data_IF_711034290653
#
_entry.id   IF_711034290653
#
_cell.length_a   1.000
_cell.length_b   1.000
_cell.length_c   1.000
_cell.angle_alpha   90.00
_cell.angle_beta   90.00
_cell.angle_gamma   90.00
#
_symmetry.space_group_name_H-M   'P 1'
#
loop_
_entity.id
_entity.type
_entity.pdbx_description
1 polymer ?
#
# COMPACT_ATOMS: atom_id res chain seq x y z
N UNK A 1 -11.22 7.19 2.20
CA UNK A 1 -10.36 6.86 1.61
C UNK A 1 -8.60 6.77 2.37
N UNK A 2 -8.87 8.50 3.47
CA UNK A 2 -7.62 8.64 4.27
C UNK A 2 -6.83 7.52 4.78
N UNK A 3 -7.93 6.47 5.43
CA UNK A 3 -7.44 5.94 6.59
C UNK A 3 -6.27 4.31 5.92
N UNK A 4 -6.34 4.10 4.09
CA UNK A 4 -6.16 3.24 3.74
C UNK A 4 -4.84 4.01 3.38
N UNK A 5 -4.59 4.99 2.83
CA UNK A 5 -3.13 6.30 2.58
C UNK A 5 -2.48 6.30 4.12
N UNK A 6 -3.02 6.48 4.40
CA UNK A 6 -2.02 6.06 6.19
C UNK A 6 -1.49 5.11 6.18
N UNK A 7 -2.18 3.93 5.92
CA UNK A 7 -1.97 2.46 6.36
C UNK A 7 -0.69 2.20 5.19
N UNK A 8 -0.95 2.49 4.10
CA UNK A 8 0.39 3.00 2.97
C UNK A 8 1.55 3.25 3.46
N UNK A 9 1.04 4.83 4.05
CA UNK A 9 2.42 5.17 4.11
C UNK A 9 3.12 4.89 5.44
N UNK A 10 2.72 4.31 6.64
CA UNK A 10 2.94 3.75 7.78
C UNK A 10 4.08 2.17 7.13
N UNK A 11 3.07 1.39 5.99
CA UNK A 11 4.12 0.17 6.08
C UNK A 11 5.09 0.53 4.67
N UNK A 12 5.26 1.57 4.49
CA UNK A 12 6.51 2.40 3.26
C UNK A 12 7.39 2.97 4.63
N UNK A 13 7.30 3.17 5.72
CA UNK A 13 7.97 3.57 6.52
C UNK A 13 8.65 2.81 7.25
N UNK A 14 7.77 1.16 7.98
CA UNK A 14 8.12 0.07 7.90
C UNK A 14 8.99 -0.32 6.80
N UNK A 15 8.74 -0.66 5.91
CA UNK A 15 9.60 -1.30 4.91
C UNK A 15 11.12 -0.52 4.65
N UNK A 16 10.91 0.46 4.79
CA UNK A 16 12.61 1.81 4.67
C UNK A 16 13.39 1.17 6.14
N UNK A 17 12.44 1.15 7.33
CA UNK A 17 13.41 0.50 8.67
C UNK A 17 13.54 -1.02 8.35
N UNK A 18 13.23 -1.79 7.58
CA UNK A 18 13.35 -3.09 7.62
C UNK A 18 14.51 -3.29 6.71
N UNK A 19 14.31 -2.77 5.70
CA UNK A 19 15.87 -2.29 4.02
C UNK A 19 16.66 -2.09 5.27
N UNK A 20 16.72 -0.85 5.96
CA UNK A 20 17.85 -0.54 6.65
C UNK A 20 18.49 -1.26 7.72
N UNK A 21 17.40 -2.25 8.41
CA UNK A 21 18.39 -2.70 9.35
C UNK A 21 18.86 -4.28 8.47
N UNK A 22 18.14 -4.61 7.59
CA UNK A 22 18.66 -5.75 6.80
C UNK A 22 20.12 -5.62 6.24
N UNK A 23 20.18 -4.32 5.33
CA UNK A 23 21.63 -3.68 4.76
C UNK A 23 23.04 -3.59 6.64
N UNK A 24 21.96 -3.25 7.07
CA UNK A 24 23.19 -3.33 8.32
C UNK A 24 23.17 -4.66 9.25
N UNK A 25 22.45 -5.69 9.27
CA UNK A 25 22.52 -7.25 9.20
C UNK A 25 22.42 -7.53 10.54
N UNK A 26 21.54 -6.10 11.02
CA UNK A 26 21.04 -5.88 12.80
C UNK A 26 19.03 -6.32 12.53
N UNK A 27 18.78 -7.15 11.48
CA UNK A 27 17.56 -7.60 11.15
C UNK A 27 17.36 -9.24 11.29
N UNK A 28 16.47 -9.51 12.15
CA UNK A 28 16.02 -10.92 12.79
C UNK A 28 15.68 -11.67 12.18
N UNK A 29 14.52 -10.96 11.37
CA UNK A 29 13.86 -11.62 10.57
C UNK A 29 13.45 -10.94 9.48
N UNK A 30 14.06 -11.59 7.49
CA UNK A 30 14.13 -11.29 6.43
C UNK A 30 13.24 -11.16 5.57
N UNK A 31 12.16 -11.95 5.88
CA UNK A 31 10.48 -12.64 5.73
C UNK A 31 9.59 -11.27 5.68
N UNK A 32 10.21 -10.25 6.95
CA UNK A 32 8.86 -9.80 6.95
C UNK A 32 9.29 -8.43 5.67
N UNK A 33 10.35 -8.16 5.31
CA UNK A 33 10.45 -7.36 4.07
C UNK A 33 9.99 -7.53 3.01
N UNK A 34 9.60 -9.02 2.74
CA UNK A 34 8.90 -9.83 1.98
C UNK A 34 7.43 -9.51 1.78
N UNK A 35 6.86 -9.36 3.41
CA UNK A 35 5.44 -9.80 3.83
C UNK A 35 4.94 -8.09 3.36
N UNK A 36 5.75 -7.10 4.20
CA UNK A 36 5.39 -5.50 4.42
C UNK A 36 5.23 -5.21 2.47
N UNK A 37 5.83 -5.66 1.55
CA UNK A 37 6.21 -5.36 0.25
C UNK A 37 5.23 -6.01 0.16
N UNK A 38 3.97 -6.99 0.09
CA UNK A 38 3.10 -7.59 -0.66
C UNK A 38 2.07 -6.83 0.37
N UNK A 39 2.01 -6.17 1.31
CA UNK A 39 1.24 -5.69 1.83
C UNK A 39 0.56 -4.40 1.63
N UNK A 40 1.93 -3.73 0.88
CA UNK A 40 1.61 -2.24 0.18
C UNK A 40 1.31 -2.58 -1.36
N UNK A 41 1.44 -3.65 -1.61
CA UNK A 41 1.26 -4.26 -2.94
C UNK A 41 -0.35 -4.08 -2.83
N UNK A 42 -1.35 -4.96 -1.98
CA UNK A 42 -2.09 -5.26 -1.83
C UNK A 42 -3.42 -3.88 -1.56
N UNK A 43 -2.69 -3.18 -0.46
CA UNK A 43 -3.46 -1.61 -0.47
C UNK A 43 -3.80 -0.46 -1.75
N UNK A 44 -2.36 -0.76 -2.77
CA UNK A 44 -2.52 -0.52 -3.96
C UNK A 44 -3.14 -0.85 -4.60
N UNK A 45 -3.71 -1.65 -4.58
CA UNK A 45 -4.80 -2.72 -5.40
C UNK A 45 -6.33 -2.00 -5.27
N UNK A 46 -6.32 -2.49 -4.00
CA UNK A 46 -7.60 -1.61 -3.59
C UNK A 46 -7.84 0.04 -3.39
N UNK A 47 -6.90 0.33 -3.73
CA UNK A 47 -6.92 1.91 -3.66
C UNK A 47 -7.46 2.28 -5.19
N UNK A 48 -6.42 1.54 -6.09
CA UNK A 48 -6.49 1.31 -7.44
C UNK A 48 -8.44 0.76 -8.07
N UNK A 49 -8.88 -0.17 -7.34
CA UNK A 49 -10.31 -0.37 -7.92
C UNK A 49 -11.29 0.65 -7.01
N UNK A 50 -11.29 1.42 -6.02
CA UNK A 50 -11.70 1.92 -5.60
C UNK A 50 -11.65 3.49 -6.25
N UNK A 51 -10.66 3.43 -6.80
CA UNK A 51 -10.17 5.11 -7.77
C UNK A 51 -11.55 4.38 -9.26
N UNK A 52 -11.69 3.07 -9.67
CA UNK A 52 -11.91 2.68 -10.86
C UNK A 52 -13.77 2.91 -10.49
N UNK A 53 -14.01 2.53 -9.57
CA UNK A 53 -15.59 2.35 -9.08
C UNK A 53 -15.72 3.79 -9.14
N UNK A 54 -15.10 4.81 -8.28
CA UNK A 54 -15.51 6.58 -8.53
C UNK A 54 -15.61 6.62 -9.83
N UNK A 55 -15.05 6.68 -10.56
CA UNK A 55 -14.40 7.44 -12.19
C UNK A 55 -15.52 6.57 -12.90
N UNK A 56 -16.18 5.55 -12.65
CA UNK A 56 -17.44 4.44 -12.99
C UNK A 56 -18.81 5.04 -12.91
N UNK A 57 -18.84 5.68 -11.45
CA UNK A 57 -20.24 6.49 -11.15
C UNK A 57 -20.23 7.74 -11.75
N UNK A 58 -19.05 8.72 -11.69
CA UNK A 58 -18.79 9.61 -12.64
C UNK A 58 -19.45 10.11 -13.80
N UNK A 59 -19.37 8.43 -14.58
CA UNK A 59 -19.43 8.67 -15.89
C UNK A 59 -21.07 8.12 -16.07
N UNK A 60 -21.63 7.16 -15.31
CA UNK A 60 -22.96 7.12 -15.30
C UNK A 60 -24.06 8.33 -15.26
N UNK A 61 -24.13 9.36 -14.15
CA UNK A 61 -24.51 10.63 -13.69
C UNK A 61 -24.32 11.58 -15.30
N UNK A 62 -23.14 11.98 -15.91
CA UNK A 62 -23.30 12.93 -17.08
C UNK A 62 -23.74 11.94 -18.55
N UNK A 63 -24.89 11.01 -18.27
CA UNK A 63 -25.42 10.18 -19.48
C UNK A 63 -26.72 9.95 -19.27
N UNK A 64 -27.11 10.53 -18.14
CA UNK A 64 -28.61 10.21 -17.49
C UNK A 64 -28.89 12.11 -18.11
#
# INVERSE_FOLDING_TARGET
>A
VNELEAKRNDLKEEYLRLRCGHVSRQLADVIMIKKTRRNIARINTVLNEKQKQLSEETKTDEQA
#
